data_IF_386051058630
#
_entry.id   IF_386051058630
#
_cell.length_a   1.000
_cell.length_b   1.000
_cell.length_c   1.000
_cell.angle_alpha   90.00
_cell.angle_beta   90.00
_cell.angle_gamma   90.00
#
_symmetry.space_group_name_H-M   'P 1'
#
loop_
_entity.id
_entity.type
_entity.pdbx_description
1 polymer ?
#
# COMPACT_ATOMS: atom_id res chain seq x y z
N UNK A 1 -8.93 89.11 -1.19
CA UNK A 1 -8.79 88.14 -0.39
C UNK A 1 -8.69 86.91 -0.99
N UNK A 2 -7.87 86.07 -0.48
CA UNK A 2 -8.12 84.65 -1.36
C UNK A 2 -8.27 83.34 0.03
N UNK A 3 -9.10 83.28 -0.13
CA UNK A 3 -9.40 81.95 0.59
C UNK A 3 -8.78 80.73 -0.10
N UNK A 4 -7.49 79.84 0.49
CA UNK A 4 -6.86 78.76 0.53
C UNK A 4 -7.95 77.88 0.98
N UNK A 5 -8.12 76.65 0.17
CA UNK A 5 -8.82 75.25 0.23
C UNK A 5 -7.57 74.17 0.40
N UNK A 6 -7.66 74.07 1.82
CA UNK A 6 -6.28 73.05 2.36
C UNK A 6 -7.49 71.47 2.27
N UNK A 7 -7.24 70.95 0.96
CA UNK A 7 -7.75 69.34 0.72
C UNK A 7 -6.51 68.47 1.51
N UNK A 8 -7.25 67.92 2.67
CA UNK A 8 -6.39 66.77 3.11
C UNK A 8 -7.14 65.29 3.01
N UNK A 9 -6.07 64.82 1.89
CA UNK A 9 -6.27 63.41 1.14
C UNK A 9 -5.93 62.65 2.84
N UNK A 10 -6.77 61.69 3.46
CA UNK A 10 -6.62 60.99 4.31
C UNK A 10 -6.37 59.11 3.47
N UNK A 11 -5.20 59.01 3.62
CA UNK A 11 -4.55 57.79 2.95
C UNK A 11 -5.50 56.74 4.51
N UNK A 12 -6.25 55.90 3.80
CA UNK A 12 -6.66 54.63 4.09
C UNK A 12 -5.72 53.51 3.67
N UNK A 13 -4.98 52.84 4.81
CA UNK A 13 -4.02 51.95 4.38
C UNK A 13 -5.48 50.66 4.90
N UNK A 14 -5.83 49.81 3.71
CA UNK A 14 -6.42 48.35 4.29
C UNK A 14 -5.20 47.34 3.69
N UNK A 15 -5.25 47.15 5.30
CA UNK A 15 -4.31 45.94 5.33
C UNK A 15 -5.10 45.21 5.14
N UNK A 16 -4.55 44.08 4.68
CA UNK A 16 -5.49 42.95 3.80
C UNK A 16 -4.75 41.70 5.21
N UNK A 17 -5.70 41.05 5.84
CA UNK A 17 -5.21 39.72 6.43
C UNK A 17 -4.40 38.98 5.47
N UNK A 18 -3.38 38.38 4.96
CA UNK A 18 -2.83 37.32 5.16
C UNK A 18 -2.97 36.42 5.65
N UNK A 19 -4.25 35.22 5.19
CA UNK A 19 -4.83 34.12 5.82
C UNK A 19 -3.27 33.13 5.42
N UNK A 20 -2.66 32.99 6.60
CA UNK A 20 -1.40 31.71 6.30
C UNK A 20 -1.76 30.59 6.00
N UNK A 21 -2.26 30.26 4.98
CA UNK A 21 -2.65 28.70 4.45
C UNK A 21 -1.24 28.10 5.17
N UNK A 22 -1.88 27.42 6.23
CA UNK A 22 -0.36 26.14 6.46
C UNK A 22 -0.73 24.68 5.39
N UNK A 23 0.46 25.02 4.69
CA UNK A 23 0.98 23.99 3.99
C UNK A 23 1.35 23.00 4.74
N UNK A 24 0.46 21.73 5.31
CA UNK A 24 0.56 20.82 5.76
C UNK A 24 1.37 20.03 4.64
N UNK A 25 2.55 19.94 4.36
CA UNK A 25 3.50 18.75 3.88
C UNK A 25 3.03 17.40 4.61
N UNK A 26 1.94 17.03 3.70
CA UNK A 26 1.90 15.44 3.98
C UNK A 26 3.48 15.16 3.23
N UNK A 27 4.09 14.18 4.29
CA UNK A 27 5.55 13.98 3.67
C UNK A 27 4.89 12.95 2.49
N UNK A 28 5.20 13.10 1.41
CA UNK A 28 5.40 12.21 -0.03
C UNK A 28 6.47 11.44 0.49
N UNK A 29 5.97 10.23 0.64
CA UNK A 29 6.94 8.72 0.34
C UNK A 29 6.54 7.60 1.62
N UNK A 30 5.51 8.13 1.98
CA UNK A 30 5.10 6.92 3.14
C UNK A 30 4.50 5.76 2.26
N UNK A 31 4.46 4.33 2.24
CA UNK A 31 4.43 3.36 2.15
C UNK A 31 2.90 3.06 2.40
N UNK A 32 3.02 3.13 3.85
CA UNK A 32 1.65 2.73 4.40
C UNK A 32 0.34 4.18 4.92
N UNK A 33 -0.57 4.06 4.41
CA UNK A 33 -1.41 5.51 4.57
C UNK A 33 -2.03 4.80 6.15
N UNK A 34 -2.06 5.64 7.19
CA UNK A 34 -2.80 5.39 8.68
C UNK A 34 -4.51 6.05 8.51
N UNK A 35 -4.09 6.66 7.18
CA UNK A 35 -5.67 7.25 7.50
C UNK A 35 -6.41 6.50 6.60
N UNK A 36 -6.29 5.48 5.76
CA UNK A 36 -6.88 4.52 5.20
C UNK A 36 -8.32 3.88 5.75
N UNK A 37 -9.36 4.08 4.63
CA UNK A 37 -10.08 2.85 5.54
C UNK A 37 -10.29 1.40 4.62
N UNK A 38 -9.63 0.57 5.36
CA UNK A 38 -8.75 -0.50 5.09
C UNK A 38 -9.84 -1.59 4.28
N UNK A 39 -11.17 -1.60 4.34
CA UNK A 39 -12.03 -2.34 4.40
C UNK A 39 -12.63 -1.62 2.74
N UNK A 40 -12.58 -0.47 2.25
CA UNK A 40 -12.77 0.15 1.42
C UNK A 40 -11.44 -0.16 0.22
N UNK A 41 -10.39 0.27 0.96
CA UNK A 41 -9.20 0.04 0.02
C UNK A 41 -8.99 -1.47 -0.64
N UNK A 42 -9.36 -2.45 0.55
CA UNK A 42 -9.34 -3.89 0.31
C UNK A 42 -10.14 -4.26 -0.88
N UNK A 43 -11.43 -3.43 -1.03
CA UNK A 43 -12.88 -3.87 -1.66
C UNK A 43 -12.37 -3.15 -3.22
N UNK A 44 -11.64 -2.18 -3.69
CA UNK A 44 -11.28 -1.59 -4.29
C UNK A 44 -10.05 -2.29 -5.27
N UNK A 45 -8.99 -2.83 -4.66
CA UNK A 45 -7.85 -3.67 -4.99
C UNK A 45 -8.37 -5.12 -5.60
N UNK A 46 -9.64 -5.90 -4.48
CA UNK A 46 -10.12 -6.92 -5.30
C UNK A 46 -11.50 -6.38 -6.39
N UNK A 47 -11.75 -5.44 -6.87
CA UNK A 47 -12.97 -5.36 -7.92
C UNK A 47 -11.54 -4.92 -8.96
N UNK A 48 -10.63 -4.51 -8.54
CA UNK A 48 -9.74 -4.08 -10.10
C UNK A 48 -8.88 -5.06 -10.10
N UNK A 49 -8.27 -6.36 -9.48
CA UNK A 49 -7.80 -7.85 -10.00
C UNK A 49 -8.54 -8.04 -10.33
N UNK A 50 -9.96 -8.75 -10.06
CA UNK A 50 -11.13 -9.05 -10.87
C UNK A 50 -11.38 -8.56 -12.42
N UNK A 51 -10.73 -7.18 -12.34
CA UNK A 51 -11.02 -6.97 -13.82
C UNK A 51 -9.68 -6.88 -14.62
N UNK A 52 -8.53 -7.26 -13.89
CA UNK A 52 -7.35 -7.04 -14.88
C UNK A 52 -7.14 -8.86 -14.58
N UNK A 53 -8.09 -9.76 -14.21
CA UNK A 53 -7.33 -11.61 -13.88
C UNK A 53 -5.93 -11.57 -12.95
N UNK A 54 -6.06 -10.67 -12.05
CA UNK A 54 -4.99 -10.31 -11.20
C UNK A 54 -5.32 -11.35 -9.82
N UNK A 55 -4.59 -11.40 -9.00
CA UNK A 55 -4.98 -11.41 -7.76
C UNK A 55 -4.78 -10.50 -6.68
N UNK A 56 -5.04 -10.07 -5.62
CA UNK A 56 -4.63 -9.12 -4.59
C UNK A 56 -3.79 -9.62 -3.40
N UNK A 57 -2.28 -8.94 -3.47
CA UNK A 57 -1.51 -8.82 -2.83
C UNK A 57 -1.80 -7.77 -1.18
N UNK A 58 -1.85 -8.19 -0.29
CA UNK A 58 -1.48 -7.28 0.99
C UNK A 58 -0.47 -7.49 1.74
N UNK A 59 0.08 -6.38 1.60
CA UNK A 59 1.66 -6.48 2.40
C UNK A 59 1.20 -5.17 3.63
N UNK A 60 1.39 -6.20 4.77
CA UNK A 60 0.73 -5.75 5.76
C UNK A 60 2.09 -5.40 6.58
N UNK A 61 1.80 -4.08 7.19
CA UNK A 61 2.97 -3.64 8.36
C UNK A 61 2.69 -2.46 8.28
N UNK A 62 3.67 -1.34 8.38
CA UNK A 62 3.67 0.02 8.79
C UNK A 62 4.89 0.84 8.48
N UNK A 63 4.50 1.88 8.60
CA UNK A 63 5.78 3.00 7.97
C UNK A 63 7.23 2.78 9.28
N UNK A 64 7.00 2.57 10.61
CA UNK A 64 7.75 2.20 11.43
C UNK A 64 8.71 0.91 11.21
N UNK A 65 8.05 0.07 10.22
CA UNK A 65 8.68 -1.83 10.44
C UNK A 65 9.89 -1.19 9.22
N UNK A 66 11.32 -1.46 9.50
CA UNK A 66 12.34 -1.33 8.78
C UNK A 66 12.20 -2.44 7.68
N UNK A 67 11.81 -3.86 7.87
CA UNK A 67 11.78 -5.02 7.17
C UNK A 67 10.59 -4.95 5.74
N UNK A 68 9.24 -4.24 6.34
CA UNK A 68 8.55 -3.82 5.55
C UNK A 68 9.06 -3.21 4.34
N UNK A 69 9.92 -1.94 4.38
CA UNK A 69 10.45 -1.06 4.09
C UNK A 69 11.49 -1.20 2.59
N UNK A 70 12.31 -2.48 3.34
CA UNK A 70 13.71 -3.44 2.38
C UNK A 70 12.79 -4.31 1.62
N UNK A 71 11.51 -4.79 2.04
CA UNK A 71 11.06 -5.77 0.96
C UNK A 71 10.49 -5.38 0.24
N UNK A 72 9.77 -3.79 -0.15
CA UNK A 72 9.08 -2.59 -1.00
C UNK A 72 10.38 -2.06 -1.65
N UNK A 73 11.61 -2.20 -1.19
CA UNK A 73 12.86 -1.27 -1.66
C UNK A 73 13.34 -2.53 -2.74
N UNK A 74 13.44 -3.67 -2.04
CA UNK A 74 13.92 -5.28 -2.80
C UNK A 74 13.07 -5.35 -4.15
N UNK A 75 11.80 -5.05 -4.03
CA UNK A 75 11.01 -5.52 -5.36
C UNK A 75 10.88 -4.16 -5.82
N UNK A 76 10.74 -3.03 -5.74
CA UNK A 76 11.02 -2.15 -6.29
C UNK A 76 12.31 -1.71 -7.19
N UNK A 77 13.58 -2.20 -6.78
CA UNK A 77 14.84 -2.13 -7.08
C UNK A 77 15.60 -3.65 -8.17
N UNK A 78 14.17 -4.69 -8.50
CA UNK A 78 14.97 -5.49 -8.86
C UNK A 78 13.75 -6.51 -10.18
N UNK A 79 13.94 -5.42 -11.22
CA UNK A 79 13.04 -5.85 -12.53
C UNK A 79 12.52 -7.07 -12.73
N UNK A 80 13.14 -8.39 -12.07
CA UNK A 80 12.32 -9.45 -12.23
C UNK A 80 11.39 -10.06 -11.01
N UNK A 81 11.49 -9.22 -9.91
CA UNK A 81 10.11 -9.01 -8.63
C UNK A 81 9.66 -8.22 -9.00
N UNK A 82 9.70 -6.50 -9.58
CA UNK A 82 8.59 -5.95 -10.20
C UNK A 82 7.97 -6.51 -10.91
N UNK A 83 7.80 -6.79 -12.71
CA UNK A 83 7.69 -7.75 -13.34
C UNK A 83 6.68 -8.69 -12.74
N UNK A 84 6.73 -9.59 -11.65
CA UNK A 84 6.33 -10.82 -11.73
C UNK A 84 5.07 -10.20 -10.82
N UNK A 85 5.78 -8.91 -9.82
CA UNK A 85 4.56 -8.31 -8.87
C UNK A 85 3.44 -7.93 -9.82
N UNK A 86 3.51 -6.94 -10.49
CA UNK A 86 3.06 -6.51 -11.77
C UNK A 86 2.27 -7.07 -12.70
N UNK A 87 2.88 -8.28 -12.82
CA UNK A 87 1.76 -8.98 -13.80
C UNK A 87 0.59 -9.99 -12.96
N UNK A 88 1.12 -10.29 -11.99
CA UNK A 88 -0.01 -11.18 -11.59
C UNK A 88 -1.06 -10.19 -10.40
N UNK A 89 -0.32 -9.29 -9.57
CA UNK A 89 -0.83 -8.55 -8.75
C UNK A 89 -1.64 -7.11 -8.68
N UNK A 90 -2.55 -7.03 -7.33
CA UNK A 90 -2.45 -6.08 -7.11
C UNK A 90 -2.43 -5.62 -5.74
N UNK A 91 -1.65 -4.67 -6.20
CA UNK A 91 -0.74 -4.79 -4.37
C UNK A 91 -1.58 -3.60 -3.65
N UNK A 92 -1.78 -3.74 -2.47
CA UNK A 92 -2.77 -2.89 -1.33
C UNK A 92 -1.63 -2.81 0.08
N UNK A 93 -1.61 -1.97 0.67
CA UNK A 93 -0.23 -1.57 1.81
C UNK A 93 -1.38 -1.46 2.91
N UNK A 94 -1.43 -2.42 3.53
CA UNK A 94 -2.76 -2.52 4.77
C UNK A 94 -1.51 -2.16 5.87
N UNK A 95 -1.94 -0.70 6.66
CA UNK A 95 -1.48 -0.06 7.29
C UNK A 95 -1.44 -1.01 8.89
N UNK A 96 -0.94 -1.20 9.62
CA UNK A 96 -0.63 -1.87 11.44
C UNK A 96 0.44 -0.75 12.01
N UNK A 97 -0.54 0.33 12.56
CA UNK A 97 0.17 1.16 13.62
C UNK A 97 -0.37 1.62 14.92
N UNK A 98 0.24 2.49 15.67
CA UNK A 98 -0.32 2.70 16.93
C UNK A 98 -1.97 3.64 16.92
N UNK A 99 -1.79 4.49 15.37
CA UNK A 99 -2.81 5.30 14.87
C UNK A 99 -3.99 4.41 14.18
N UNK A 100 -4.01 3.42 14.12
CA UNK A 100 -4.66 2.52 13.41
C UNK A 100 -4.18 1.12 12.95
N UNK A 101 -4.72 0.30 13.95
CA UNK A 101 -4.36 -1.05 14.14
C UNK A 101 -5.15 -2.28 13.12
N UNK A 102 -5.98 -1.48 12.35
CA UNK A 102 -7.39 -2.71 11.66
C UNK A 102 -7.66 -3.78 12.02
N UNK A 103 -7.98 -3.89 13.45
CA UNK A 103 -8.07 -5.11 14.12
C UNK A 103 -9.37 -5.96 13.54
N UNK A 104 -10.57 -5.04 13.07
CA UNK A 104 -11.23 -6.38 12.48
C UNK A 104 -11.28 -6.42 11.02
N UNK A 105 -10.66 -5.97 10.19
CA UNK A 105 -9.79 -6.84 8.94
C UNK A 105 -8.58 -7.54 9.31
N UNK A 106 -7.80 -7.70 9.51
CA UNK A 106 -7.07 -9.02 10.51
C UNK A 106 -7.58 -9.69 11.09
N UNK A 107 -8.78 -9.76 11.95
CA UNK A 107 -9.37 -10.60 12.09
C UNK A 107 -10.44 -11.45 10.99
N UNK A 108 -10.58 -10.65 9.85
CA UNK A 108 -10.97 -11.51 8.89
C UNK A 108 -10.15 -12.32 8.41
N UNK A 109 -8.57 -11.61 8.21
CA UNK A 109 -7.75 -12.75 7.49
C UNK A 109 -7.19 -13.51 7.81
N UNK A 110 -8.05 -13.69 9.58
CA UNK A 110 -7.36 -14.77 10.16
C UNK A 110 -6.04 -14.54 10.46
N UNK A 111 -6.03 -13.06 11.60
CA UNK A 111 -4.91 -12.81 12.29
C UNK A 111 -3.96 -13.05 11.72
N UNK A 112 -3.25 -12.22 10.30
CA UNK A 112 -1.97 -12.85 9.83
C UNK A 112 -0.89 -11.86 10.76
N UNK A 113 -0.83 -10.69 11.53
CA UNK A 113 -0.32 -10.11 12.09
C UNK A 113 0.18 -11.36 13.40
N UNK A 114 0.29 -12.20 13.84
CA UNK A 114 0.75 -13.35 14.77
C UNK A 114 2.25 -13.83 14.10
N UNK A 115 2.30 -13.68 12.69
CA UNK A 115 3.53 -14.01 12.50
C UNK A 115 4.75 -12.81 12.21
N UNK A 116 4.47 -11.69 12.82
CA UNK A 116 5.35 -10.60 12.68
C UNK A 116 5.18 -9.70 11.65
N UNK A 117 5.95 -8.65 11.20
CA UNK A 117 6.01 -8.11 10.39
C UNK A 117 6.92 -7.63 9.17
N UNK A 118 7.02 -7.76 7.63
CA UNK A 118 6.19 -8.03 7.04
C UNK A 118 4.82 -8.88 6.77
N UNK A 119 3.84 -8.71 6.79
CA UNK A 119 3.40 -10.78 6.46
C UNK A 119 2.56 -9.83 5.06
N UNK A 120 2.44 -11.39 4.52
CA UNK A 120 1.53 -10.76 3.12
C UNK A 120 0.28 -11.90 3.11
N UNK A 121 -0.82 -11.54 2.69
CA UNK A 121 -2.01 -12.29 2.72
C UNK A 121 -2.44 -12.11 1.08
N UNK A 122 -2.43 -13.36 0.24
CA UNK A 122 -2.86 -13.61 -1.36
C UNK A 122 -4.70 -13.71 -1.20
N UNK A 123 -5.08 -12.25 -1.48
CA UNK A 123 -6.74 -12.74 -1.91
C UNK A 123 -6.70 -13.67 -3.69
N UNK A 124 -7.79 -13.95 -3.72
CA UNK A 124 -8.24 -13.67 -5.57
C UNK A 124 -9.75 -12.78 -5.48
N UNK A 125 -10.06 -12.65 -6.78
CA UNK A 125 -10.62 -11.34 -7.81
C UNK A 125 -12.01 -11.40 -7.12
N UNK A 126 -12.38 -12.43 -5.98
CA UNK A 126 -13.43 -12.33 -5.35
C UNK A 126 -12.84 -12.09 -3.42
N UNK A 127 -12.04 -11.93 -3.50
CA UNK A 127 -11.35 -11.08 -2.39
C UNK A 127 -11.67 -12.17 -1.30
N UNK A 128 -11.53 -13.95 -1.42
CA UNK A 128 -11.21 -14.92 -0.69
C UNK A 128 -9.34 -14.96 -0.65
N UNK A 129 -9.34 -15.34 0.86
CA UNK A 129 -7.87 -15.26 0.73
C UNK A 129 -7.68 -16.84 0.70
N UNK A 130 -6.42 -16.77 0.16
CA UNK A 130 -6.05 -18.20 -0.85
C UNK A 130 -4.86 -18.24 -0.18
N UNK A 131 -3.99 -17.64 0.44
CA UNK A 131 -2.49 -17.63 1.26
C UNK A 131 -2.41 -16.63 2.62
N UNK A 132 -1.37 -16.62 3.37
CA UNK A 132 -0.59 -16.50 4.28
C UNK A 132 0.66 -16.41 4.43
N UNK A 133 1.37 -15.86 3.48
CA UNK A 133 2.89 -16.07 4.11
C UNK A 133 3.84 -14.91 5.35
N UNK A 134 4.47 -16.35 5.31
CA UNK A 134 5.14 -15.03 6.49
C UNK A 134 6.30 -14.52 6.09
N UNK A 135 6.92 -13.54 5.99
CA UNK A 135 8.36 -12.90 5.52
C UNK A 135 9.43 -14.00 6.31
N UNK A 136 9.58 -14.25 7.27
CA UNK A 136 10.72 -14.84 7.68
C UNK A 136 10.82 -16.00 6.75
N UNK A 137 10.04 -16.55 5.94
CA UNK A 137 10.47 -17.74 5.23
C UNK A 137 11.11 -16.97 3.68
N UNK A 138 10.62 -15.67 3.42
CA UNK A 138 11.45 -15.41 2.27
C UNK A 138 13.05 -14.53 2.39
N UNK A 139 13.18 -14.75 3.64
CA UNK A 139 14.78 -13.86 4.36
C UNK A 139 15.80 -14.50 3.92
N UNK A 140 16.92 -13.82 3.49
CA UNK A 140 18.64 -14.16 3.33
C UNK A 140 18.81 -13.26 3.87
N UNK A 141 20.10 -13.56 4.60
CA UNK A 141 20.55 -12.46 5.67
C UNK A 141 19.84 -11.36 6.21
N UNK A 142 20.61 -9.81 5.70
CA UNK A 142 19.85 -9.02 6.38
C UNK A 142 18.61 -8.23 5.10
N UNK A 143 18.12 -9.09 4.40
CA UNK A 143 17.26 -8.91 3.70
C UNK A 143 16.29 -10.42 3.36
N UNK A 144 15.91 -9.81 1.79
CA UNK A 144 15.10 -10.96 1.25
C UNK A 144 15.53 -11.39 0.46
N UNK A 145 15.55 -12.77 -0.19
CA UNK A 145 16.05 -14.07 -0.96
C UNK A 145 14.95 -13.46 -2.66
N UNK A 146 15.90 -12.89 -3.51
CA UNK A 146 15.31 -12.79 -4.98
C UNK A 146 14.20 -13.88 -5.08
N UNK A 147 14.71 -14.94 -5.04
CA UNK A 147 14.39 -16.51 -5.76
C UNK A 147 13.29 -16.81 -4.53
N UNK A 148 13.54 -16.64 -3.51
CA UNK A 148 12.07 -16.99 -2.57
C UNK A 148 10.81 -15.80 -2.93
N UNK A 149 11.21 -14.91 -2.84
CA UNK A 149 10.21 -13.59 -3.16
C UNK A 149 9.31 -14.18 -4.77
N UNK A 150 10.70 -14.81 -5.85
CA UNK A 150 10.07 -14.94 -7.06
C UNK A 150 8.96 -15.78 -6.46
N UNK A 151 9.82 -17.01 -6.53
CA UNK A 151 8.71 -18.31 -6.14
C UNK A 151 7.35 -18.22 -5.25
N UNK A 152 7.67 -17.18 -4.60
CA UNK A 152 5.98 -16.66 -3.87
C UNK A 152 5.26 -16.34 -4.81
N UNK A 153 6.06 -15.08 -5.84
CA UNK A 153 5.03 -14.33 -6.28
C UNK A 153 4.38 -15.38 -7.51
N UNK A 154 4.78 -15.93 -8.01
CA UNK A 154 5.12 -17.19 -8.93
C UNK A 154 3.78 -18.95 -8.51
N UNK A 155 4.08 -18.58 -7.04
CA UNK A 155 3.40 -19.87 -6.99
C UNK A 155 2.05 -19.77 -6.27
N UNK A 156 2.00 -18.58 -6.18
CA UNK A 156 0.17 -17.40 -6.01
C UNK A 156 -0.03 -17.11 -6.74
N UNK A 157 0.09 -17.26 -8.29
CA UNK A 157 -0.34 -16.26 -9.30
C UNK A 157 -1.69 -16.84 -9.55
N UNK A 158 -2.68 -16.15 -10.66
CA UNK A 158 -3.57 -16.27 -10.83
C UNK A 158 -3.88 -17.63 -11.92
N UNK A 159 -2.17 -18.00 -12.76
CA UNK A 159 -2.16 -18.96 -13.43
C UNK A 159 -1.48 -20.02 -12.78
N UNK A 160 -0.74 -20.33 -11.70
CA UNK A 160 -0.36 -21.26 -10.85
C UNK A 160 -1.61 -22.30 -10.16
N UNK A 161 -2.59 -21.27 -9.94
CA UNK A 161 -3.55 -22.06 -9.27
C UNK A 161 -5.15 -22.16 -10.10
N UNK A 162 -5.06 -21.98 -11.37
CA UNK A 162 -5.95 -22.32 -12.32
C UNK A 162 -5.91 -24.13 -12.60
N UNK A 163 -7.27 -24.57 -12.30
CA UNK A 163 -6.82 -26.00 -12.70
C UNK A 163 -6.88 -26.80 -13.75
N UNK A 164 -7.02 -25.63 -14.74
CA UNK A 164 -7.21 -25.73 -16.43
C UNK A 164 -5.24 -26.28 -16.31
N UNK A 165 -4.42 -25.95 -15.76
CA UNK A 165 -2.76 -26.37 -16.12
C UNK A 165 -2.80 -27.79 -15.36
N UNK A 166 -3.78 -28.23 -14.76
CA UNK A 166 -3.82 -29.65 -14.41
C UNK A 166 -4.23 -30.75 -14.62
N UNK A 167 -5.03 -30.34 -15.35
CA UNK A 167 -6.32 -31.44 -16.37
C UNK A 167 -5.29 -32.23 -17.07
N UNK A 168 -4.49 -32.00 -17.99
CA UNK A 168 -3.84 -32.94 -18.57
C UNK A 168 -2.78 -33.07 -18.41
N UNK A 169 -2.44 -33.92 -16.68
CA UNK A 169 -0.90 -34.21 -15.96
C UNK A 169 -1.93 -35.66 -15.63
N UNK A 170 -1.95 -36.39 -16.88
CA UNK A 170 -2.28 -37.54 -16.71
C UNK A 170 -0.54 -38.40 -16.72
N UNK A 171 -0.31 -38.94 -15.48
CA UNK A 171 1.30 -39.99 -15.15
C UNK A 171 1.16 -41.24 -16.39
#
# INVERSE_FOLDING_TARGET
MKKSFLFIISLILLASPVLAQSITTSGDNQLYDPSDDAKVEIAKAVQKAANENKHVLLQIGGNWCGWCLLFDNKVKSNDTLRMALEKNYIVYHLNYSRENTNEDVLASLGYPQRFGFPVFVVLDGEGKRLHTQNSAYLEEGKGHSTSKVLDFFNHWSPAAIDPKQYENQED
#
